data_IF_492275966844
#
_entry.id   IF_492275966844
#
_cell.length_a   1.000
_cell.length_b   1.000
_cell.length_c   1.000
_cell.angle_alpha   90.00
_cell.angle_beta   90.00
_cell.angle_gamma   90.00
#
_symmetry.space_group_name_H-M   'P 1'
#
loop_
_entity.id
_entity.type
_entity.pdbx_description
1 polymer ?
#
# COMPACT_ATOMS: atom_id res chain seq x y z
N UNK A 1 -11.12 -14.04 25.17
CA UNK A 1 -10.05 -14.86 24.45
C UNK A 1 -9.86 -13.76 22.79
N UNK A 2 -8.93 -13.50 22.52
CA UNK A 2 -8.58 -13.28 21.26
C UNK A 2 -7.13 -14.50 21.00
N UNK A 3 -6.78 -14.30 19.55
CA UNK A 3 -6.22 -14.65 18.84
C UNK A 3 -5.66 -13.97 17.47
N UNK A 4 -4.41 -14.47 16.96
CA UNK A 4 -4.13 -13.77 16.05
C UNK A 4 -3.76 -14.95 15.38
N UNK A 5 -3.93 -14.88 13.81
CA UNK A 5 -4.11 -16.04 13.09
C UNK A 5 -3.28 -15.22 11.60
N UNK A 6 -1.59 -15.51 12.35
CA UNK A 6 -0.83 -15.58 11.11
C UNK A 6 0.05 -17.10 10.58
N UNK A 7 -0.72 -18.15 10.81
CA UNK A 7 -0.46 -18.96 10.74
C UNK A 7 -0.96 -20.50 9.79
N UNK A 8 -2.12 -19.66 8.58
CA UNK A 8 -3.14 -19.72 7.75
C UNK A 8 -2.50 -19.78 6.54
N UNK A 9 -2.48 -20.66 5.63
CA UNK A 9 -2.33 -20.07 3.89
C UNK A 9 -3.78 -20.72 3.38
N UNK A 10 -3.78 -19.81 2.09
CA UNK A 10 -5.20 -20.41 1.07
C UNK A 10 -4.66 -21.13 -0.03
N UNK A 11 -5.12 -22.44 -0.26
CA UNK A 11 -4.31 -23.46 -1.34
C UNK A 11 -5.41 -23.36 -2.26
N UNK A 12 -4.76 -23.16 -3.96
CA UNK A 12 -6.16 -23.17 -4.94
C UNK A 12 -5.79 -24.60 -5.66
N UNK A 13 -6.93 -25.53 -5.70
CA UNK A 13 -7.21 -26.77 -5.88
C UNK A 13 -7.01 -26.64 -7.32
N UNK A 14 -7.11 -27.70 -8.38
CA UNK A 14 -7.06 -27.51 -9.59
C UNK A 14 -8.44 -27.36 -9.93
N UNK A 15 -9.23 -26.94 -10.64
CA UNK A 15 -10.84 -27.28 -11.18
C UNK A 15 -11.07 -28.69 -11.63
N UNK A 16 -10.17 -29.50 -12.28
CA UNK A 16 -10.31 -30.72 -12.61
C UNK A 16 -10.51 -31.90 -11.70
N UNK A 17 -9.91 -31.63 -10.78
CA UNK A 17 -9.78 -32.41 -9.11
C UNK A 17 -10.82 -32.41 -8.93
N UNK A 18 -11.49 -31.28 -8.60
CA UNK A 18 -12.51 -30.69 -8.02
C UNK A 18 -13.56 -31.45 -8.35
N UNK A 19 -13.89 -31.56 -9.75
CA UNK A 19 -14.87 -31.82 -10.65
C UNK A 19 -15.26 -33.51 -10.43
N UNK A 20 -13.87 -34.00 -10.64
CA UNK A 20 -13.59 -35.50 -10.40
C UNK A 20 -14.42 -35.82 -8.85
N UNK A 21 -13.69 -35.20 -7.39
CA UNK A 21 -14.34 -35.62 -6.66
C UNK A 21 -15.47 -34.92 -6.61
N UNK A 22 -16.86 -34.18 -6.73
CA UNK A 22 -17.74 -33.91 -6.07
C UNK A 22 -18.86 -34.30 -7.56
N UNK A 23 -18.63 -34.56 -8.76
CA UNK A 23 -19.73 -34.45 -9.91
C UNK A 23 -19.99 -33.13 -10.30
N UNK A 24 -19.88 -31.71 -9.30
CA UNK A 24 -20.58 -30.99 -9.90
C UNK A 24 -19.73 -30.33 -11.34
N UNK A 25 -20.39 -30.22 -12.50
CA UNK A 25 -19.89 -29.62 -13.48
C UNK A 25 -19.99 -28.14 -12.97
N UNK A 26 -19.05 -27.22 -14.16
CA UNK A 26 -19.00 -25.83 -14.31
C UNK A 26 -18.41 -24.85 -13.16
N UNK A 27 -17.80 -25.98 -11.89
CA UNK A 27 -17.11 -25.56 -10.58
C UNK A 27 -16.07 -24.18 -10.83
N UNK A 28 -15.28 -24.80 -12.45
CA UNK A 28 -14.14 -23.70 -12.92
C UNK A 28 -14.75 -22.69 -13.74
N UNK A 29 -16.29 -22.05 -13.67
CA UNK A 29 -16.67 -20.46 -13.07
C UNK A 29 -16.20 -19.46 -12.35
N UNK A 30 -15.35 -18.71 -12.56
CA UNK A 30 -15.34 -17.24 -11.74
C UNK A 30 -14.81 -16.75 -10.54
N UNK A 31 -15.23 -18.04 -9.35
CA UNK A 31 -15.20 -18.08 -8.06
C UNK A 31 -14.04 -17.96 -7.53
N UNK A 32 -13.40 -16.94 -7.67
CA UNK A 32 -12.10 -16.78 -7.15
C UNK A 32 -11.97 -16.29 -5.90
N UNK A 33 -13.40 -15.70 -5.03
CA UNK A 33 -13.52 -14.94 -3.96
C UNK A 33 -13.90 -16.14 -2.88
N UNK A 34 -12.96 -16.00 -1.39
CA UNK A 34 -13.32 -17.27 -0.63
C UNK A 34 -13.77 -15.99 0.25
N UNK A 35 -13.34 -16.83 1.67
CA UNK A 35 -13.67 -15.67 3.07
C UNK A 35 -13.39 -17.02 3.95
N UNK A 36 -12.74 -16.61 4.92
CA UNK A 36 -12.23 -17.43 6.29
C UNK A 36 -13.38 -17.48 7.12
N UNK A 37 -13.59 -18.49 7.57
CA UNK A 37 -14.95 -19.01 8.54
C UNK A 37 -14.35 -19.47 9.91
N UNK A 38 -14.20 -18.97 10.81
CA UNK A 38 -14.19 -19.12 12.07
C UNK A 38 -15.06 -19.54 13.52
N UNK A 39 -14.79 -20.94 13.57
CA UNK A 39 -16.12 -21.61 14.35
C UNK A 39 -15.49 -21.86 15.90
N UNK A 40 -16.15 -22.04 16.86
CA UNK A 40 -16.17 -22.00 18.06
C UNK A 40 -16.71 -23.17 18.24
N UNK A 41 -16.81 -24.17 19.78
CA UNK A 41 -17.41 -24.81 20.19
C UNK A 41 -17.59 -25.10 21.64
N UNK A 42 -18.78 -24.13 22.40
CA UNK A 42 -18.61 -24.39 23.67
C UNK A 42 -19.07 -24.96 24.60
N UNK A 43 -18.84 -25.90 24.92
CA UNK A 43 -19.29 -27.44 26.28
C UNK A 43 -20.36 -26.54 27.37
N UNK A 44 -21.48 -26.91 27.43
CA UNK A 44 -22.59 -26.12 28.08
C UNK A 44 -22.75 -27.19 29.29
N UNK A 45 -22.82 -26.21 30.69
CA UNK A 45 -23.42 -27.85 31.72
C UNK A 45 -24.42 -28.27 31.20
N UNK A 46 -25.30 -28.85 30.48
CA UNK A 46 -26.27 -29.50 30.02
C UNK A 46 -25.67 -30.74 29.09
N UNK A 47 -24.78 -30.57 29.04
CA UNK A 47 -23.87 -31.90 28.20
C UNK A 47 -24.31 -31.29 26.53
N UNK A 48 -24.83 -30.23 26.36
CA UNK A 48 -24.70 -29.96 24.94
C UNK A 48 -23.70 -28.96 24.43
N UNK A 49 -23.55 -28.82 23.03
CA UNK A 49 -21.99 -27.41 22.56
C UNK A 49 -22.95 -26.46 21.55
N UNK A 50 -22.60 -25.15 22.09
CA UNK A 50 -23.10 -24.26 21.40
C UNK A 50 -22.27 -23.86 20.46
N UNK A 51 -22.30 -24.11 19.40
CA UNK A 51 -21.49 -23.44 18.00
C UNK A 51 -21.22 -22.34 17.61
N UNK A 52 -20.60 -21.60 17.85
CA UNK A 52 -20.69 -20.33 16.72
C UNK A 52 -19.55 -19.66 16.14
N UNK A 53 -20.47 -19.26 15.10
CA UNK A 53 -19.71 -19.41 13.49
C UNK A 53 -19.57 -17.89 12.86
N UNK A 54 -18.31 -17.05 12.50
CA UNK A 54 -18.45 -15.72 11.70
C UNK A 54 -17.29 -16.33 10.71
N UNK A 55 -18.11 -15.15 10.03
CA UNK A 55 -17.38 -15.22 8.30
C UNK A 55 -16.57 -13.77 8.38
N UNK A 56 -15.26 -14.07 7.40
CA UNK A 56 -14.30 -12.26 7.36
C UNK A 56 -15.31 -11.85 5.89
N UNK A 57 -14.33 -10.87 5.48
CA UNK A 57 -14.98 -10.20 4.33
C UNK A 57 -14.31 -10.97 3.03
N UNK A 58 -14.95 -10.98 2.21
CA UNK A 58 -14.56 -11.71 0.98
C UNK A 58 -12.90 -11.22 0.81
N UNK A 59 -12.11 -12.24 0.05
CA UNK A 59 -11.07 -12.18 -0.40
C UNK A 59 -10.76 -12.71 -1.76
N UNK A 60 -9.71 -12.11 -2.35
CA UNK A 60 -10.00 -12.34 -4.22
C UNK A 60 -8.72 -13.00 -3.89
N UNK A 61 -8.87 -14.25 -4.55
CA UNK A 61 -7.84 -15.37 -4.74
C UNK A 61 -7.06 -15.20 -6.38
N UNK A 62 -7.65 -14.38 -7.04
CA UNK A 62 -7.31 -14.88 -9.02
C UNK A 62 -6.00 -14.08 -8.49
N UNK A 63 -4.81 -14.47 -9.22
CA UNK A 63 -3.57 -13.95 -9.63
C UNK A 63 -4.09 -12.73 -10.38
N UNK A 64 -4.81 -12.30 -11.02
CA UNK A 64 -5.56 -11.50 -12.03
C UNK A 64 -5.69 -9.85 -11.26
N UNK A 65 -4.75 -9.40 -10.43
CA UNK A 65 -5.28 -7.82 -10.20
C UNK A 65 -4.02 -6.76 -9.67
N UNK A 66 -3.31 -7.52 -8.44
CA UNK A 66 -2.40 -7.07 -8.09
C UNK A 66 -1.06 -7.07 -8.59
N UNK A 67 -1.01 -7.71 -9.84
CA UNK A 67 0.25 -7.49 -11.37
C UNK A 67 -0.28 -6.39 -12.03
N UNK A 68 -1.57 -5.54 -12.03
CA UNK A 68 -1.86 -4.42 -12.80
C UNK A 68 -1.16 -2.97 -11.59
N UNK A 69 -2.13 -3.69 -10.64
CA UNK A 69 -1.58 -2.08 -9.79
C UNK A 69 -0.17 -1.41 -9.77
N UNK A 70 0.30 -0.36 -9.60
CA UNK A 70 1.38 0.03 -9.50
C UNK A 70 1.80 -0.28 -7.65
N UNK A 71 3.38 -0.80 -7.79
CA UNK A 71 3.71 -0.96 -6.44
C UNK A 71 5.09 0.07 -6.42
N UNK A 72 5.24 0.69 -5.35
CA UNK A 72 6.34 1.07 -5.06
C UNK A 72 6.81 0.53 -4.39
N UNK A 73 8.27 0.23 -4.00
CA UNK A 73 9.22 -0.03 -3.39
C UNK A 73 10.33 0.55 -2.72
N UNK A 74 10.88 1.40 -3.11
CA UNK A 74 11.68 2.66 -2.92
C UNK A 74 11.13 4.48 -3.81
N UNK A 75 11.87 5.16 -2.80
CA UNK A 75 11.40 6.85 -2.93
C UNK A 75 13.31 7.02 -2.75
N UNK A 76 13.72 8.03 -3.58
CA UNK A 76 15.00 8.54 -3.22
C UNK A 76 15.02 9.64 -2.16
N UNK A 77 14.05 9.98 -1.47
CA UNK A 77 13.63 11.12 -0.44
C UNK A 77 12.45 10.96 -0.10
N UNK A 78 12.56 11.02 1.48
CA UNK A 78 11.25 11.03 2.46
C UNK A 78 10.64 11.80 2.71
N UNK A 79 11.78 13.05 2.62
CA UNK A 79 11.25 14.94 2.92
C UNK A 79 11.50 15.64 2.04
N UNK A 80 11.35 16.68 2.36
CA UNK A 80 11.79 17.93 1.57
C UNK A 80 10.66 19.35 2.23
N UNK A 81 11.27 20.36 1.98
CA UNK A 81 10.97 21.71 2.87
C UNK A 81 9.67 22.36 1.82
N UNK A 82 8.48 22.60 2.88
CA UNK A 82 7.12 23.16 2.27
C UNK A 82 6.99 23.58 0.75
N UNK A 83 8.07 24.50 0.25
CA UNK A 83 7.84 25.00 -0.86
C UNK A 83 7.84 23.80 -2.05
N UNK A 84 8.25 22.49 -1.89
CA UNK A 84 8.36 21.38 -2.58
C UNK A 84 9.87 21.84 -3.60
N UNK A 85 9.41 21.35 -5.16
CA UNK A 85 10.03 21.63 -6.35
C UNK A 85 11.25 20.67 -6.19
N UNK A 86 11.55 19.94 -5.41
CA UNK A 86 12.15 18.49 -5.84
C UNK A 86 12.29 17.69 -5.77
N UNK A 87 13.05 17.07 -7.11
CA UNK A 87 12.88 16.07 -7.78
C UNK A 87 13.10 14.88 -6.93
N UNK A 88 11.84 14.15 -7.26
CA UNK A 88 12.02 12.06 -6.29
C UNK A 88 11.84 11.25 -7.48
N UNK A 89 12.82 10.33 -7.47
CA UNK A 89 12.83 8.92 -7.96
C UNK A 89 11.85 8.02 -7.04
N UNK A 90 10.69 7.61 -7.87
CA UNK A 90 10.19 6.24 -7.30
C UNK A 90 10.64 5.00 -8.03
N UNK A 91 10.97 3.70 -7.53
CA UNK A 91 11.29 2.42 -7.99
C UNK A 91 10.09 1.76 -7.71
N UNK A 92 9.72 0.70 -8.62
CA UNK A 92 8.81 -0.11 -8.08
C UNK A 92 8.54 -1.05 -9.50
N UNK A 93 7.64 -0.86 -9.69
CA UNK A 93 6.82 -2.25 -10.50
C UNK A 93 5.31 -1.59 -10.90
N UNK A 94 5.13 -1.96 -12.42
CA UNK A 94 3.90 -1.36 -13.23
C UNK A 94 3.36 -0.16 -12.90
N UNK A 95 4.09 0.66 -13.24
CA UNK A 95 4.63 1.99 -13.69
C UNK A 95 4.23 2.38 -15.49
N UNK A 96 2.95 3.42 -15.50
CA UNK A 96 2.62 3.51 -16.77
C UNK A 96 2.96 4.86 -17.12
N UNK A 97 3.01 5.19 -18.56
CA UNK A 97 3.19 6.68 -18.99
C UNK A 97 2.56 7.58 -18.40
N UNK A 98 1.14 7.34 -18.18
CA UNK A 98 0.15 8.13 -17.98
C UNK A 98 -0.19 7.82 -16.32
N UNK A 99 0.56 7.55 -15.59
CA UNK A 99 0.93 7.34 -14.07
C UNK A 99 0.98 8.60 -13.41
N UNK A 100 0.57 8.78 -12.38
CA UNK A 100 0.09 9.47 -11.40
C UNK A 100 0.58 9.63 -10.20
N UNK A 101 1.30 10.34 -9.99
CA UNK A 101 1.67 10.35 -7.73
C UNK A 101 1.07 11.29 -7.28
N UNK A 102 0.07 10.90 -6.23
CA UNK A 102 -0.80 11.62 -5.91
C UNK A 102 -0.32 12.00 -4.28
N UNK A 103 0.02 13.36 -3.69
CA UNK A 103 0.35 13.39 -2.43
C UNK A 103 -1.09 13.34 -1.57
N UNK A 104 -1.38 13.39 -0.20
CA UNK A 104 -2.18 13.48 0.36
C UNK A 104 -1.90 13.25 1.72
N UNK A 105 -2.94 14.29 2.36
CA UNK A 105 -2.79 14.61 4.17
C UNK A 105 -4.08 14.48 4.42
N UNK A 106 -4.52 13.49 5.18
CA UNK A 106 -5.40 12.73 5.62
C UNK A 106 -5.98 13.52 7.25
N UNK A 107 -7.14 13.90 7.60
CA UNK A 107 -7.59 14.23 8.79
C UNK A 107 -7.30 12.85 10.01
N UNK A 108 -7.67 12.92 11.50
CA UNK A 108 -7.52 12.03 12.31
C UNK A 108 -8.81 11.13 11.93
N UNK A 109 -10.25 11.71 11.29
CA UNK A 109 -11.22 10.65 10.68
C UNK A 109 -11.29 9.89 9.80
N UNK A 110 -9.87 10.62 8.97
CA UNK A 110 -9.71 9.32 7.58
C UNK A 110 -10.07 10.08 7.02
N UNK A 111 -10.35 11.23 6.62
CA UNK A 111 -11.22 12.24 5.42
C UNK A 111 -9.95 13.03 4.50
N UNK A 112 -9.89 12.69 3.52
CA UNK A 112 -8.68 13.66 2.53
C UNK A 112 -9.11 15.62 2.34
N UNK A 113 -8.08 15.95 3.30
CA UNK A 113 -8.41 17.67 4.45
C UNK A 113 -7.37 18.04 2.73
N UNK A 114 -6.25 17.43 2.39
CA UNK A 114 -5.72 17.97 0.84
C UNK A 114 -4.91 16.86 0.15
N UNK A 115 -5.45 17.12 -1.38
CA UNK A 115 -4.87 16.28 -2.24
C UNK A 115 -3.94 16.93 -3.36
N UNK A 116 -2.80 16.72 -4.05
CA UNK A 116 -2.21 17.09 -5.06
C UNK A 116 -1.52 16.59 -5.77
N UNK A 117 -1.77 16.87 -7.23
CA UNK A 117 -1.08 15.54 -8.32
C UNK A 117 0.27 16.25 -7.94
N UNK A 118 1.53 15.52 -8.19
CA UNK A 118 3.30 15.44 -8.34
C UNK A 118 2.96 15.62 -9.94
N UNK A 119 3.90 16.86 -10.43
CA UNK A 119 4.18 16.81 -11.64
C UNK A 119 5.54 15.39 -12.32
N UNK A 120 4.86 14.71 -13.15
CA UNK A 120 5.72 13.91 -13.50
C UNK A 120 6.40 14.06 -14.82
N UNK A 121 7.91 13.30 -15.01
CA UNK A 121 8.85 13.80 -16.10
C UNK A 121 8.50 12.45 -16.77
N UNK A 122 7.76 13.10 -18.43
CA UNK A 122 7.01 11.55 -18.89
C UNK A 122 8.12 10.75 -19.54
N UNK A 123 9.52 12.01 -20.08
CA UNK A 123 10.38 11.38 -20.88
C UNK A 123 11.61 10.29 -20.00
N UNK A 124 11.42 10.41 -18.61
CA UNK A 124 12.07 9.93 -17.74
C UNK A 124 11.48 8.32 -16.86
N UNK A 125 9.76 8.80 -17.80
CA UNK A 125 9.34 7.53 -17.00
C UNK A 125 9.51 5.95 -17.58
N UNK A 126 9.31 4.83 -17.05
CA UNK A 126 9.75 3.85 -17.16
C UNK A 126 9.02 2.66 -16.36
N UNK A 127 8.87 1.39 -16.78
CA UNK A 127 7.94 0.39 -16.22
C UNK A 127 8.51 0.00 -14.62
N UNK A 128 9.31 0.59 -13.94
CA UNK A 128 10.16 0.45 -13.12
C UNK A 128 10.58 1.31 -12.52
N UNK A 129 10.46 2.96 -12.54
CA UNK A 129 11.07 3.98 -12.24
C UNK A 129 9.93 5.16 -12.79
N UNK A 130 9.88 5.92 -11.62
CA UNK A 130 9.06 7.50 -12.27
C UNK A 130 9.79 8.45 -11.75
N UNK A 131 9.81 9.94 -12.55
CA UNK A 131 10.12 10.50 -12.00
C UNK A 131 9.51 11.85 -11.67
N UNK A 132 9.26 12.58 -10.60
CA UNK A 132 8.17 13.82 -9.82
C UNK A 132 9.24 14.27 -9.64
N UNK A 133 8.52 15.81 -9.59
CA UNK A 133 8.26 16.90 -8.85
C UNK A 133 7.51 17.25 -7.38
N UNK A 134 7.98 17.03 -6.67
CA UNK A 134 7.07 17.48 -5.35
C UNK A 134 6.46 18.55 -5.35
N UNK A 135 5.17 18.59 -4.88
CA UNK A 135 4.46 19.42 -5.20
C UNK A 135 4.68 20.63 -4.10
N UNK A 136 4.37 21.54 -3.65
CA UNK A 136 3.90 22.27 -2.58
C UNK A 136 3.08 21.96 -1.64
N UNK A 137 2.95 21.81 -0.02
CA UNK A 137 2.83 21.75 0.64
C UNK A 137 1.53 22.99 0.97
N UNK A 138 -0.07 22.31 0.78
CA UNK A 138 -0.82 23.56 0.94
C UNK A 138 -0.81 24.25 1.82
N UNK A 139 0.40 24.52 3.40
CA UNK A 139 0.42 25.53 4.34
C UNK A 139 2.08 25.80 3.83
N UNK A 140 2.56 26.90 3.26
CA UNK A 140 3.81 26.86 3.49
C UNK A 140 4.60 27.62 4.65
N UNK A 141 3.96 28.07 5.78
CA UNK A 141 3.66 28.54 6.86
C UNK A 141 3.96 27.52 8.17
N UNK A 142 4.32 26.62 7.92
CA UNK A 142 4.04 25.19 9.15
C UNK A 142 5.39 25.46 10.41
N UNK A 143 5.27 25.34 11.15
CA UNK A 143 5.89 25.56 12.25
C UNK A 143 6.89 24.60 12.67
N UNK A 144 6.36 22.78 12.74
CA UNK A 144 6.78 21.38 12.93
C UNK A 144 6.80 20.58 11.22
N UNK A 145 7.19 19.40 11.35
CA UNK A 145 7.00 18.92 10.12
C UNK A 145 5.78 18.54 10.34
N UNK A 146 5.32 17.93 8.74
CA UNK A 146 3.94 17.36 9.19
C UNK A 146 3.74 16.25 7.70
N UNK A 147 3.53 15.09 8.67
CA UNK A 147 3.54 13.66 7.57
C UNK A 147 2.46 13.64 6.86
N UNK A 148 2.40 13.60 5.35
CA UNK A 148 1.74 13.35 4.85
C UNK A 148 1.74 11.68 4.46
N UNK A 149 0.93 11.25 3.20
CA UNK A 149 1.28 9.63 2.50
C UNK A 149 0.93 10.43 1.20
N UNK A 150 1.79 9.48 0.61
CA UNK A 150 1.75 9.53 -1.52
C UNK A 150 1.49 8.38 -2.17
N UNK A 151 0.47 8.06 -3.01
CA UNK A 151 0.48 7.01 -3.92
C UNK A 151 0.15 7.05 -5.17
N UNK A 152 0.69 5.95 -5.92
CA UNK A 152 0.90 5.78 -7.62
C UNK A 152 -0.53 5.73 -8.32
N UNK A 153 -1.20 6.33 -9.01
CA UNK A 153 -2.33 5.62 -9.79
C UNK A 153 -2.08 5.30 -11.16
N UNK A 154 -2.72 4.28 -11.84
CA UNK A 154 -3.17 3.86 -13.06
C UNK A 154 -4.33 4.33 -13.46
N UNK A 155 -4.62 5.54 -14.06
CA UNK A 155 -6.10 5.43 -14.24
C UNK A 155 -6.87 5.81 -12.43
N UNK A 156 -8.17 5.65 -13.14
CA UNK A 156 -9.20 6.17 -11.67
C UNK A 156 -9.40 5.20 -10.66
N UNK A 157 -9.05 3.94 -10.82
CA UNK A 157 -9.20 2.50 -9.65
C UNK A 157 -7.90 1.58 -9.29
N UNK A 158 -6.40 1.69 -10.11
CA UNK A 158 -5.94 1.40 -9.67
C UNK A 158 -4.88 2.14 -9.00
N UNK A 159 -4.43 1.61 -7.29
CA UNK A 159 -4.00 2.23 -6.70
C UNK A 159 -2.73 1.85 -5.96
N UNK A 160 -1.59 2.17 -5.80
CA UNK A 160 -0.45 1.55 -4.77
C UNK A 160 -1.01 1.77 -3.48
N UNK A 161 -0.13 1.11 -2.58
CA UNK A 161 -0.18 1.17 -1.55
C UNK A 161 0.52 2.63 -0.68
N UNK A 162 -0.37 3.33 0.31
CA UNK A 162 -0.10 4.34 0.72
C UNK A 162 2.01 4.44 1.46
N UNK A 163 2.62 5.59 0.92
CA UNK A 163 3.95 5.83 0.91
C UNK A 163 3.74 6.74 1.98
N UNK A 164 5.03 6.80 3.19
CA UNK A 164 5.07 7.99 3.99
C UNK A 164 6.00 9.03 3.20
N UNK A 165 5.32 10.37 3.61
CA UNK A 165 6.61 11.53 3.37
C UNK A 165 6.18 12.61 4.28
N UNK A 166 7.04 13.51 4.54
CA UNK A 166 7.52 14.41 5.20
C UNK A 166 7.42 15.72 5.19
N UNK A 167 6.36 16.87 4.77
CA UNK A 167 7.12 18.18 4.83
C UNK A 167 7.43 18.81 5.94
N UNK A 168 8.58 20.00 5.61
CA UNK A 168 9.56 20.22 6.78
C UNK A 168 8.90 21.71 7.19
N UNK A 169 9.40 22.62 7.68
CA UNK A 169 9.31 24.15 7.88
C UNK A 169 10.33 24.60 7.08
N UNK A 170 9.85 25.76 6.33
CA UNK A 170 11.54 26.52 5.57
C UNK A 170 12.52 27.16 6.26
N UNK A 171 11.92 27.39 7.50
CA UNK A 171 13.62 27.71 8.38
C UNK A 171 13.96 26.69 9.58
N UNK A 172 13.63 25.57 9.46
CA UNK A 172 14.08 24.01 10.24
C UNK A 172 15.76 23.52 9.44
N UNK A 173 16.31 24.24 8.87
CA UNK A 173 17.62 24.24 8.05
C UNK A 173 18.59 23.98 8.32
N UNK A 174 18.93 23.70 10.25
CA UNK A 174 20.20 24.13 10.96
C UNK A 174 20.46 22.17 11.59
N UNK A 175 19.25 21.76 11.62
CA UNK A 175 19.08 20.77 13.01
C UNK A 175 18.77 19.37 12.32
N UNK A 176 17.84 18.79 11.50
CA UNK A 176 17.17 17.65 10.83
C UNK A 176 18.48 16.87 10.22
N UNK A 177 18.81 18.28 8.71
CA UNK A 177 19.50 17.28 7.82
C UNK A 177 20.91 17.04 8.45
N UNK A 178 21.15 16.69 9.58
CA UNK A 178 22.43 16.35 9.94
C UNK A 178 22.09 14.80 10.78
N UNK A 179 21.21 14.16 10.99
CA UNK A 179 20.64 13.47 11.41
C UNK A 179 20.48 11.84 10.62
N UNK A 180 20.23 12.55 9.05
CA UNK A 180 19.89 11.80 8.32
C UNK A 180 21.73 10.71 7.28
N UNK A 181 22.33 12.03 7.24
CA UNK A 181 23.84 11.55 6.63
C UNK A 181 24.42 10.92 7.55
N UNK A 182 23.87 10.35 8.92
CA UNK A 182 24.99 10.10 10.26
C UNK A 182 25.09 8.13 9.50
N UNK A 183 24.44 8.14 8.94
CA UNK A 183 23.84 6.74 8.54
C UNK A 183 24.15 5.74 7.68
N UNK A 184 25.02 6.50 6.54
CA UNK A 184 26.07 5.36 5.67
C UNK A 184 26.68 4.94 6.53
N UNK A 185 27.05 2.99 5.99
CA UNK A 185 28.38 3.22 6.72
C UNK A 185 29.13 2.89 5.63
N UNK A 186 30.35 3.28 5.69
CA UNK A 186 31.06 3.82 5.24
C UNK A 186 32.04 2.41 5.03
N UNK A 187 32.15 1.59 4.16
CA UNK A 187 33.03 0.38 3.73
C UNK A 187 34.33 0.66 3.50
N UNK A 188 34.81 0.15 4.70
CA UNK A 188 36.62 -0.13 4.56
C UNK A 188 36.84 -0.73 3.57
N UNK A 189 37.74 -0.25 2.95
CA UNK A 189 38.93 -0.38 1.61
C UNK A 189 39.20 -1.28 2.64
N UNK A 190 39.81 -2.64 2.22
CA UNK A 190 41.09 -3.71 2.53
C UNK A 190 40.69 -4.89 2.41
#
# INVERSE_FOLDING_TARGET
>A
MRAIIDCAGVLKLRNSDIELRKGETDIGRKNTRVRLVFRVHIPQPDGRTLSLQVASNPIECSQRSAQELPLVEKQSTASCPVVGGKRMVLSGHNFLQDSKVIFVEKAPDGHHIWEMEAKTDRDLCKPNSLVVEIPPFRNQRITSPVQVNFYVCNGKRKRSQYQHFTYLPANGNAIFLTLSAANEPVGCFF
#
